data_IF_958684217105
#
_entry.id   IF_958684217105
#
_cell.length_a   1.000
_cell.length_b   1.000
_cell.length_c   1.000
_cell.angle_alpha   90.00
_cell.angle_beta   90.00
_cell.angle_gamma   90.00
#
_symmetry.space_group_name_H-M   'P 1'
#
loop_
_entity.id
_entity.type
_entity.pdbx_description
1 polymer ?
#
# COMPACT_ATOMS: atom_id res chain seq x y z
N UNK A 1 -23.13 53.96 -15.51
CA UNK A 1 -23.46 53.70 -14.21
C UNK A 1 -23.46 52.39 -13.97
N UNK A 2 -22.11 51.57 -13.89
CA UNK A 2 -21.38 52.17 -12.49
C UNK A 2 -21.37 51.10 -11.62
N UNK A 3 -21.45 49.88 -11.36
CA UNK A 3 -20.83 48.75 -10.03
C UNK A 3 -20.04 47.67 -10.79
N UNK A 4 -18.85 47.75 -10.63
CA UNK A 4 -17.57 46.43 -10.25
C UNK A 4 -16.54 47.57 -9.45
N UNK A 5 -16.51 47.76 -8.02
CA UNK A 5 -15.56 49.11 -7.72
C UNK A 5 -15.83 48.62 -5.86
N UNK A 6 -15.72 47.52 -5.79
CA UNK A 6 -16.02 46.75 -4.22
C UNK A 6 -15.20 45.56 -3.84
N UNK A 7 -15.01 44.85 -5.24
CA UNK A 7 -14.17 43.42 -4.76
C UNK A 7 -12.58 43.88 -5.12
N UNK A 8 -12.37 44.85 -5.86
CA UNK A 8 -10.53 45.20 -6.17
C UNK A 8 -10.23 45.97 -4.98
N UNK A 9 -11.13 47.00 -3.82
CA UNK A 9 -10.50 47.52 -2.63
C UNK A 9 -10.20 46.94 -1.61
N UNK A 10 -11.13 45.34 -1.41
CA UNK A 10 -10.59 44.25 -0.31
C UNK A 10 -9.32 43.66 -0.37
N UNK A 11 -8.94 43.55 -1.91
CA UNK A 11 -7.65 42.64 -2.52
C UNK A 11 -6.36 43.79 -2.23
N UNK A 12 -6.44 45.49 -2.07
CA UNK A 12 -5.51 45.69 -2.26
C UNK A 12 -5.17 45.99 -0.71
N UNK A 13 -6.25 46.21 0.28
CA UNK A 13 -6.64 46.14 1.73
C UNK A 13 -5.99 45.13 2.02
N UNK A 14 -5.77 43.93 1.89
CA UNK A 14 -5.20 42.31 2.54
C UNK A 14 -3.77 42.96 2.28
N UNK A 15 -3.23 43.43 1.26
CA UNK A 15 -1.74 43.56 0.57
C UNK A 15 -1.16 44.51 1.99
N UNK A 16 -2.38 45.69 2.16
CA UNK A 16 -1.20 46.43 2.89
C UNK A 16 -0.84 46.08 4.27
N UNK A 17 -1.79 45.17 4.86
CA UNK A 17 -1.25 44.67 6.31
C UNK A 17 0.09 43.82 6.66
N UNK A 18 0.34 43.07 6.02
CA UNK A 18 1.68 42.43 5.56
C UNK A 18 2.80 43.05 5.20
N UNK A 19 2.81 43.86 4.96
CA UNK A 19 4.33 45.33 4.94
C UNK A 19 4.65 45.62 6.45
N UNK A 20 3.68 45.27 7.33
CA UNK A 20 4.16 46.12 8.46
C UNK A 20 4.44 45.32 9.53
N UNK A 21 5.16 44.93 9.61
CA UNK A 21 6.07 43.53 10.57
C UNK A 21 7.75 43.56 10.20
N UNK A 22 8.32 45.06 10.44
CA UNK A 22 9.68 45.37 10.56
C UNK A 22 10.42 44.62 11.29
N UNK A 23 11.16 43.53 11.12
CA UNK A 23 12.55 43.18 12.15
C UNK A 23 13.46 42.86 11.66
N UNK A 24 14.42 44.02 11.38
CA UNK A 24 15.87 44.16 11.49
C UNK A 24 16.47 42.91 10.94
N UNK A 25 16.28 43.01 9.83
CA UNK A 25 18.22 42.36 9.37
C UNK A 25 18.53 43.27 8.59
N UNK A 26 19.57 43.70 9.02
CA UNK A 26 20.95 44.74 8.54
C UNK A 26 21.09 44.47 7.29
N UNK A 27 20.97 45.44 6.40
CA UNK A 27 21.51 46.36 5.35
C UNK A 27 22.84 45.56 4.60
N UNK A 28 23.28 44.72 3.91
CA UNK A 28 24.18 44.47 2.79
C UNK A 28 23.57 44.66 1.61
N UNK A 29 22.83 45.64 0.63
CA UNK A 29 22.09 45.93 -0.35
C UNK A 29 22.85 44.62 -1.50
N UNK A 30 21.92 43.79 -1.54
CA UNK A 30 22.07 43.24 -2.94
C UNK A 30 21.49 43.37 -4.13
N UNK A 31 22.66 44.13 -5.08
CA UNK A 31 22.40 44.84 -6.41
C UNK A 31 20.90 44.12 -6.83
N UNK A 32 21.69 42.66 -6.76
CA UNK A 32 19.79 42.27 -7.94
C UNK A 32 18.48 42.72 -7.40
N UNK A 33 18.23 42.80 -6.04
CA UNK A 33 17.37 43.35 -4.96
C UNK A 33 16.62 44.95 -5.81
N UNK A 34 17.75 45.64 -6.34
CA UNK A 34 17.41 46.82 -6.57
C UNK A 34 17.13 46.33 -8.38
N UNK A 35 16.94 45.29 -8.87
CA UNK A 35 17.35 45.15 -10.52
C UNK A 35 15.79 44.73 -10.21
N UNK A 36 15.29 43.94 -8.89
CA UNK A 36 13.99 42.82 -9.43
C UNK A 36 12.65 44.08 -8.54
N UNK A 37 13.31 45.51 -8.17
CA UNK A 37 12.21 46.16 -7.39
C UNK A 37 12.50 47.36 -8.42
N UNK A 38 13.22 47.76 -9.42
CA UNK A 38 12.77 48.29 -10.66
C UNK A 38 12.20 47.29 -11.54
N UNK A 39 11.37 48.06 -12.27
CA UNK A 39 10.10 46.72 -13.46
C UNK A 39 11.38 46.60 -14.58
N UNK A 40 12.82 45.88 -14.49
CA UNK A 40 13.38 45.91 -15.61
C UNK A 40 13.26 44.81 -16.39
N UNK A 41 13.50 44.51 -17.67
CA UNK A 41 13.58 43.29 -18.37
C UNK A 41 14.28 42.08 -18.17
N UNK A 42 13.99 41.15 -18.09
CA UNK A 42 14.52 39.71 -17.89
C UNK A 42 16.13 39.60 -19.00
N UNK A 43 16.44 39.93 -19.50
CA UNK A 43 17.33 40.74 -20.48
C UNK A 43 18.49 40.74 -19.92
N UNK A 44 18.12 41.96 -19.01
CA UNK A 44 19.22 42.75 -18.12
C UNK A 44 20.17 41.77 -17.03
N UNK A 45 19.19 41.43 -16.12
CA UNK A 45 19.90 40.13 -15.16
C UNK A 45 21.06 39.17 -15.38
N UNK A 46 20.29 38.18 -17.27
CA UNK A 46 21.28 37.40 -17.96
C UNK A 46 22.60 38.35 -18.62
N UNK A 47 22.31 39.57 -18.69
CA UNK A 47 23.23 40.22 -19.30
C UNK A 47 24.58 40.70 -17.88
N UNK A 48 23.71 40.90 -16.58
CA UNK A 48 25.09 41.02 -16.08
C UNK A 48 25.60 40.14 -15.75
N UNK A 49 25.06 38.86 -15.20
CA UNK A 49 25.70 37.60 -15.47
C UNK A 49 26.55 37.30 -16.33
N UNK A 50 26.37 37.06 -17.72
CA UNK A 50 27.23 37.65 -19.13
C UNK A 50 28.28 38.33 -18.84
N UNK A 51 27.70 39.98 -18.55
CA UNK A 51 28.85 41.13 -18.16
C UNK A 51 29.71 40.71 -16.80
N UNK A 52 29.65 39.60 -16.01
CA UNK A 52 30.69 39.30 -15.31
C UNK A 52 31.53 38.48 -15.59
N UNK A 53 31.55 37.46 -16.56
CA UNK A 53 32.42 36.50 -17.53
C UNK A 53 33.29 37.25 -18.22
N UNK A 54 32.65 38.91 -18.41
CA UNK A 54 33.51 39.57 -19.43
C UNK A 54 34.84 40.73 -18.86
N UNK A 55 34.14 41.19 -17.69
CA UNK A 55 34.64 42.19 -16.67
C UNK A 55 35.93 41.86 -15.89
N UNK A 56 36.61 40.59 -15.71
CA UNK A 56 37.51 39.97 -15.20
C UNK A 56 38.54 39.47 -16.46
N UNK A 57 39.35 41.11 -16.85
CA UNK A 57 40.54 40.36 -16.89
C UNK A 57 41.61 39.78 -15.80
N UNK A 58 42.37 38.62 -16.09
CA UNK A 58 43.27 38.38 -15.64
C UNK A 58 44.01 36.56 -16.19
N UNK A 59 44.65 36.38 -17.22
CA UNK A 59 45.35 35.16 -16.81
C UNK A 59 45.25 33.94 -16.60
N UNK A 60 44.99 33.27 -17.22
CA UNK A 60 45.55 32.00 -17.16
C UNK A 60 45.12 30.64 -15.75
N UNK A 61 43.78 30.31 -15.68
CA UNK A 61 43.31 29.31 -14.99
C UNK A 61 42.22 28.59 -15.33
N UNK A 62 42.05 27.70 -16.20
CA UNK A 62 41.01 26.95 -16.65
C UNK A 62 39.93 26.52 -15.65
N UNK A 63 40.34 26.50 -14.34
CA UNK A 63 39.55 25.52 -13.05
C UNK A 63 38.80 26.71 -11.94
N UNK A 64 38.52 27.56 -11.86
CA UNK A 64 38.44 29.03 -11.02
C UNK A 64 37.23 29.99 -11.48
N UNK A 65 36.28 29.59 -12.68
CA UNK A 65 35.71 30.20 -12.91
C UNK A 65 33.96 29.94 -12.55
N UNK A 66 34.06 28.57 -12.23
CA UNK A 66 32.03 27.90 -11.59
C UNK A 66 31.90 28.11 -10.33
N UNK A 67 33.38 28.16 -9.56
CA UNK A 67 32.85 28.60 -8.03
C UNK A 67 32.89 30.05 -7.82
N UNK A 68 32.64 30.71 -8.62
CA UNK A 68 32.30 32.10 -8.34
C UNK A 68 30.78 32.04 -8.78
N UNK A 69 30.63 31.76 -9.95
CA UNK A 69 29.20 31.56 -10.30
C UNK A 69 28.41 31.00 -9.73
N UNK A 70 28.82 29.67 -8.82
CA UNK A 70 28.18 29.16 -8.09
C UNK A 70 27.79 29.97 -6.65
N UNK A 71 28.82 30.78 -6.45
CA UNK A 71 28.83 31.45 -4.72
C UNK A 71 28.14 32.70 -5.54
N UNK A 72 28.00 33.54 -6.25
CA UNK A 72 26.94 34.20 -6.80
C UNK A 72 25.49 33.62 -6.51
N UNK A 73 25.01 32.86 -7.27
CA UNK A 73 23.67 32.58 -7.07
C UNK A 73 23.23 31.73 -5.58
N UNK A 74 23.68 30.99 -4.92
CA UNK A 74 23.87 30.77 -3.57
C UNK A 74 24.04 32.00 -2.70
N UNK A 75 24.38 33.38 -2.61
CA UNK A 75 24.37 34.83 -2.07
C UNK A 75 23.07 34.96 -2.59
N UNK A 76 22.00 35.11 -3.43
CA UNK A 76 21.07 35.43 -4.08
C UNK A 76 19.97 34.46 -3.34
N UNK A 77 19.96 33.50 -3.68
CA UNK A 77 18.94 32.40 -2.39
C UNK A 77 18.98 32.40 -1.26
N UNK A 78 20.07 33.18 -0.43
CA UNK A 78 20.61 32.86 0.78
C UNK A 78 19.60 32.31 1.88
N UNK A 79 19.89 30.71 1.35
CA UNK A 79 19.02 29.92 1.80
C UNK A 79 16.65 30.28 2.47
N UNK A 80 16.35 30.83 1.14
CA UNK A 80 15.06 30.99 1.06
C UNK A 80 15.05 30.16 -0.16
N UNK A 81 13.88 28.88 0.01
CA UNK A 81 14.02 28.08 -0.99
C UNK A 81 12.96 28.78 -2.01
N UNK A 82 12.01 29.30 -1.88
CA UNK A 82 11.15 29.68 -2.98
C UNK A 82 11.89 30.79 -3.34
N UNK A 83 12.99 31.71 -3.52
CA UNK A 83 14.04 32.32 -4.52
C UNK A 83 14.75 31.41 -5.11
N UNK A 84 15.11 30.14 -4.54
CA UNK A 84 15.53 28.80 -4.84
C UNK A 84 14.41 28.32 -6.53
N UNK A 85 13.78 28.22 -6.45
CA UNK A 85 12.20 27.69 -7.37
C UNK A 85 12.21 28.93 -8.61
N UNK A 86 12.80 29.91 -8.00
CA UNK A 86 12.73 31.52 -9.39
C UNK A 86 14.39 31.41 -9.58
N UNK A 87 15.46 31.28 -8.92
CA UNK A 87 16.87 30.27 -9.74
C UNK A 87 16.37 29.74 -10.82
N UNK A 88 15.45 28.74 -10.40
CA UNK A 88 15.96 27.50 -10.83
C UNK A 88 14.96 27.50 -12.47
N UNK A 89 13.87 28.72 -12.17
CA UNK A 89 13.07 28.82 -13.50
C UNK A 89 13.94 29.48 -14.90
N UNK A 90 15.03 30.53 -13.98
CA UNK A 90 16.05 30.98 -14.95
C UNK A 90 16.96 29.92 -15.62
N UNK A 91 16.90 28.63 -15.37
CA UNK A 91 17.76 27.82 -16.39
C UNK A 91 17.19 27.15 -17.24
N UNK A 92 15.81 28.03 -17.23
CA UNK A 92 14.94 27.71 -18.96
C UNK A 92 16.06 28.94 -19.62
N UNK A 93 15.92 29.66 -19.02
CA UNK A 93 16.38 31.11 -20.09
C UNK A 93 17.87 31.02 -20.37
N UNK A 94 18.66 30.26 -19.35
CA UNK A 94 20.14 30.39 -19.71
C UNK A 94 20.12 29.90 -21.31
N UNK A 95 21.32 30.76 -21.95
CA UNK A 95 21.52 30.37 -23.31
C UNK A 95 22.89 29.39 -22.77
N UNK A 96 23.83 28.96 -22.14
CA UNK A 96 24.92 27.97 -22.28
C UNK A 96 24.82 26.97 -20.96
N UNK A 97 24.91 25.43 -21.48
CA UNK A 97 25.15 24.37 -20.76
C UNK A 97 25.57 24.49 -19.46
N UNK A 98 27.05 25.14 -19.30
CA UNK A 98 27.60 25.71 -18.33
C UNK A 98 26.97 26.72 -17.23
N UNK A 99 26.14 27.53 -17.63
CA UNK A 99 25.37 28.33 -16.91
C UNK A 99 23.91 27.78 -15.82
N UNK A 100 23.11 26.64 -16.79
CA UNK A 100 22.17 25.69 -16.30
C UNK A 100 23.14 24.44 -15.42
N UNK A 101 23.95 24.25 -15.91
CA UNK A 101 24.81 23.26 -14.64
C UNK A 101 25.15 23.84 -13.55
N UNK A 102 26.11 25.00 -13.53
CA UNK A 102 26.12 25.95 -12.70
C UNK A 102 24.90 26.04 -11.24
N UNK A 103 23.63 26.89 -12.36
CA UNK A 103 22.53 26.75 -11.30
C UNK A 103 22.20 25.60 -10.67
N UNK A 104 22.08 24.68 -11.63
CA UNK A 104 21.56 23.37 -10.72
C UNK A 104 22.37 23.24 -9.37
N UNK A 105 24.04 23.06 -9.68
CA UNK A 105 24.64 22.80 -9.04
C UNK A 105 24.90 23.61 -7.95
N UNK A 106 24.78 24.69 -8.12
CA UNK A 106 24.52 25.78 -6.65
C UNK A 106 23.34 25.33 -5.81
N UNK A 107 22.40 25.16 -6.49
CA UNK A 107 21.04 25.04 -6.13
C UNK A 107 20.98 23.95 -4.87
N UNK A 108 21.29 22.68 -5.77
CA UNK A 108 21.51 21.10 -4.53
C UNK A 108 22.74 21.93 -3.53
N UNK A 109 24.09 22.30 -3.64
CA UNK A 109 24.78 22.87 -2.89
C UNK A 109 24.23 24.09 -1.54
N UNK A 110 23.52 24.32 -2.16
CA UNK A 110 22.62 25.78 -0.80
C UNK A 110 21.45 24.85 -0.72
N UNK A 111 20.84 23.85 -0.67
CA UNK A 111 19.90 22.83 -0.10
C UNK A 111 20.76 22.00 1.05
N UNK A 112 22.01 21.75 0.49
CA UNK A 112 22.79 20.93 1.41
C UNK A 112 23.14 21.69 2.79
N UNK A 113 23.91 23.04 2.22
CA UNK A 113 24.42 23.52 3.39
C UNK A 113 23.24 24.59 4.46
N UNK A 114 21.92 24.84 3.84
CA UNK A 114 21.10 24.88 4.65
C UNK A 114 20.18 23.97 5.12
N UNK A 115 20.79 22.93 5.46
CA UNK A 115 19.93 21.60 5.88
C UNK A 115 18.64 21.45 5.74
N UNK A 116 18.16 22.09 4.52
CA UNK A 116 16.83 21.80 3.48
C UNK A 116 17.31 20.16 3.26
N UNK A 117 18.59 19.11 2.87
CA UNK A 117 18.15 17.99 2.70
C UNK A 117 17.69 17.11 3.55
N UNK A 118 17.47 17.80 4.58
CA UNK A 118 16.78 16.71 5.77
C UNK A 118 15.05 16.49 5.56
N UNK A 119 14.86 17.54 4.97
CA UNK A 119 13.16 17.29 4.65
C UNK A 119 13.05 16.75 3.04
N UNK A 120 12.70 15.49 2.89
CA UNK A 120 12.52 14.81 1.58
C UNK A 120 11.56 15.24 0.63
N UNK A 121 10.35 15.95 0.95
CA UNK A 121 9.60 16.88 0.27
C UNK A 121 10.43 17.73 -0.21
N UNK A 122 11.17 18.75 0.19
CA UNK A 122 12.00 19.47 -0.78
C UNK A 122 12.85 18.95 -1.72
N UNK A 123 13.57 17.95 -1.19
CA UNK A 123 14.48 17.11 -2.19
C UNK A 123 13.81 16.86 -3.49
N UNK A 124 12.54 16.22 -3.10
CA UNK A 124 11.42 15.96 -4.17
C UNK A 124 11.15 16.57 -4.79
N UNK A 125 10.43 17.99 -4.13
CA UNK A 125 10.04 19.21 -5.16
C UNK A 125 11.19 19.79 -6.15
N UNK A 126 12.82 19.05 -5.60
CA UNK A 126 13.83 20.31 -6.54
C UNK A 126 14.13 19.04 -7.67
N UNK A 127 13.85 17.55 -7.58
CA UNK A 127 14.02 16.56 -8.35
C UNK A 127 12.97 16.33 -9.17
N UNK A 128 11.69 16.24 -9.07
CA UNK A 128 10.20 16.84 -10.18
C UNK A 128 10.66 18.23 -10.57
N UNK A 129 11.51 19.33 -10.48
CA UNK A 129 11.48 20.76 -11.05
C UNK A 129 12.48 20.24 -12.07
N UNK A 130 13.87 19.68 -11.52
CA UNK A 130 14.69 19.37 -12.64
C UNK A 130 14.48 18.75 -13.87
N UNK A 131 13.52 17.40 -13.36
CA UNK A 131 13.03 16.29 -14.03
C UNK A 131 12.19 16.90 -15.49
N UNK A 132 11.81 18.45 -15.21
CA UNK A 132 10.97 18.94 -16.23
C UNK A 132 12.34 19.60 -17.59
N UNK A 133 13.35 19.46 -16.99
CA UNK A 133 14.09 20.39 -17.96
C UNK A 133 15.11 19.08 -18.73
N UNK A 134 15.00 19.09 -19.69
CA UNK A 134 15.85 18.19 -20.69
C UNK A 134 17.50 18.23 -20.81
N UNK A 135 18.19 18.96 -20.13
CA UNK A 135 19.89 19.33 -20.11
C UNK A 135 20.40 19.37 -18.27
N UNK A 136 19.47 18.71 -17.83
CA UNK A 136 20.46 18.33 -16.52
C UNK A 136 21.23 17.08 -16.80
N UNK A 137 22.37 17.01 -16.18
CA UNK A 137 23.26 16.47 -16.18
C UNK A 137 22.66 15.07 -15.52
N UNK A 138 22.55 13.92 -15.89
CA UNK A 138 21.78 12.65 -15.48
C UNK A 138 22.86 12.21 -14.12
N UNK A 139 24.10 12.23 -14.01
CA UNK A 139 24.84 12.51 -12.72
C UNK A 139 24.03 13.14 -11.51
N UNK A 140 23.71 14.29 -11.67
CA UNK A 140 23.15 15.40 -10.80
C UNK A 140 21.62 14.81 -10.46
N UNK A 141 20.93 14.35 -11.51
CA UNK A 141 19.49 13.71 -11.62
C UNK A 141 19.54 12.50 -10.60
N UNK A 142 20.84 11.80 -10.94
CA UNK A 142 20.48 10.64 -9.99
C UNK A 142 21.43 10.72 -8.45
N UNK A 143 22.16 11.67 -8.39
CA UNK A 143 22.76 12.32 -6.37
C UNK A 143 21.63 12.51 -6.26
N UNK A 144 20.37 13.21 -6.69
CA UNK A 144 19.57 14.29 -6.05
C UNK A 144 18.34 12.79 -5.73
N UNK A 145 18.19 11.95 -6.75
CA UNK A 145 17.57 10.80 -6.84
C UNK A 145 17.39 10.06 -5.43
N UNK A 146 18.84 9.56 -5.51
CA UNK A 146 19.22 8.14 -4.03
C UNK A 146 19.66 9.34 -2.99
N UNK A 147 19.23 10.52 -3.22
CA UNK A 147 19.17 11.52 -1.72
C UNK A 147 17.92 11.18 -1.48
N UNK A 148 16.97 11.86 -2.15
CA UNK A 148 15.11 11.30 -1.94
C UNK A 148 15.19 10.37 -1.40
N UNK A 149 15.67 8.94 -2.10
CA UNK A 149 15.44 7.74 -1.40
C UNK A 149 15.80 7.77 -0.21
N UNK A 150 17.23 7.78 -0.18
CA UNK A 150 17.61 7.90 1.79
C UNK A 150 16.61 8.75 2.56
N UNK A 151 16.78 9.87 2.19
CA UNK A 151 16.49 10.95 2.93
C UNK A 151 14.96 10.25 3.67
N UNK A 152 14.36 9.90 2.62
CA UNK A 152 12.85 9.26 2.72
C UNK A 152 12.83 8.05 3.51
N UNK A 153 13.66 7.22 3.39
CA UNK A 153 13.90 5.79 4.09
C UNK A 153 13.89 6.42 5.70
N UNK A 154 15.23 7.47 5.99
CA UNK A 154 15.53 7.63 7.15
C UNK A 154 14.20 8.11 7.86
N UNK A 155 13.22 9.21 6.92
CA UNK A 155 12.18 9.88 7.67
C UNK A 155 11.08 8.30 8.29
N UNK A 156 11.31 7.55 7.18
CA UNK A 156 10.11 6.40 7.14
C UNK A 156 10.28 5.30 8.15
N UNK A 157 11.65 5.48 8.56
CA UNK A 157 12.21 4.01 9.87
C UNK A 157 11.50 4.78 11.40
N UNK A 158 10.92 5.78 11.42
CA UNK A 158 10.59 6.45 12.60
C UNK A 158 9.40 5.23 13.03
N UNK A 159 7.84 5.10 12.25
CA UNK A 159 6.96 3.97 13.00
C UNK A 159 7.77 2.73 13.32
N UNK A 160 8.67 2.37 12.72
CA UNK A 160 9.39 1.12 13.13
C UNK A 160 9.98 1.18 14.40
N UNK A 161 10.40 2.03 14.74
CA UNK A 161 10.97 2.45 16.11
C UNK A 161 10.12 2.94 17.01
N UNK A 162 9.02 2.91 16.75
CA UNK A 162 8.04 3.46 18.36
C UNK A 162 7.45 1.77 19.17
N UNK A 163 7.01 1.80 20.30
CA UNK A 163 6.37 0.67 20.69
C UNK A 163 5.11 1.13 21.24
N UNK A 164 4.57 2.00 20.87
CA UNK A 164 3.02 2.73 20.57
C UNK A 164 2.70 2.19 18.92
N UNK A 165 1.51 1.90 18.95
CA UNK A 165 0.42 1.76 17.53
C UNK A 165 -0.25 3.24 17.41
N UNK A 166 -0.50 4.14 18.43
CA UNK A 166 -1.38 5.27 18.80
C UNK A 166 -0.29 6.58 18.36
N UNK A 167 1.34 6.20 17.56
CA UNK A 167 2.12 7.39 17.87
C UNK A 167 1.83 7.93 16.19
N UNK A 168 1.68 9.08 16.34
CA UNK A 168 1.35 9.88 14.89
C UNK A 168 2.92 10.50 14.77
N UNK A 169 3.19 10.51 13.22
CA UNK A 169 4.03 10.93 12.67
C UNK A 169 3.87 11.54 11.43
N UNK A 170 3.37 13.34 12.00
CA UNK A 170 3.17 14.24 11.07
C UNK A 170 3.88 14.16 9.26
N UNK A 171 5.32 14.39 9.58
CA UNK A 171 5.91 14.57 8.39
C UNK A 171 5.87 13.36 7.88
N UNK A 172 5.98 12.22 8.30
CA UNK A 172 5.78 10.44 7.72
C UNK A 172 4.88 10.66 7.31
N UNK A 173 3.53 10.85 7.36
CA UNK A 173 1.73 10.80 7.14
C UNK A 173 1.75 11.91 6.12
N UNK A 174 2.74 13.03 5.92
CA UNK A 174 2.89 14.42 5.01
C UNK A 174 3.87 13.70 3.63
N UNK A 175 4.79 12.99 3.57
CA UNK A 175 5.65 12.43 2.47
C UNK A 175 4.80 11.25 1.74
N UNK A 176 4.12 10.13 2.70
CA UNK A 176 3.61 9.02 2.54
C UNK A 176 2.49 9.48 1.47
N UNK A 177 1.46 10.72 2.08
CA UNK A 177 0.23 10.90 1.18
C UNK A 177 1.03 11.86 -0.11
N UNK A 178 1.97 12.16 -0.10
CA UNK A 178 2.37 12.98 -1.33
C UNK A 178 2.93 11.73 -2.34
N UNK A 179 3.91 10.75 -1.82
CA UNK A 179 3.89 9.34 -2.77
C UNK A 179 3.13 8.84 -3.17
N UNK A 180 1.68 8.58 -2.72
CA UNK A 180 0.07 8.75 -3.46
C UNK A 180 -0.23 8.98 -4.36
N UNK A 181 0.43 10.31 -4.58
CA UNK A 181 0.27 11.42 -5.96
C UNK A 181 1.13 11.24 -7.22
N UNK A 182 2.09 10.98 -6.70
CA UNK A 182 3.10 11.21 -7.50
C UNK A 182 3.85 9.86 -8.65
N UNK A 183 3.88 8.43 -8.40
CA UNK A 183 4.31 7.35 -8.67
C UNK A 183 4.41 6.21 -7.26
N UNK A 184 4.06 5.13 -7.28
CA UNK A 184 4.41 3.86 -6.19
C UNK A 184 5.63 3.40 -7.07
N UNK A 185 6.22 4.03 -8.10
CA UNK A 185 7.89 3.24 -8.35
C UNK A 185 8.88 4.06 -7.04
N UNK A 186 8.70 5.18 -6.86
CA UNK A 186 9.30 5.93 -5.82
C UNK A 186 9.30 5.33 -3.99
N UNK A 187 7.85 4.75 -3.90
CA UNK A 187 7.93 4.21 -2.61
C UNK A 187 8.39 2.59 -3.08
N UNK A 188 8.70 2.18 -3.62
CA UNK A 188 9.22 0.51 -4.54
C UNK A 188 10.79 0.72 -3.72
N UNK A 189 11.75 1.85 -4.14
CA UNK A 189 12.98 2.27 -4.19
C UNK A 189 13.02 2.52 -2.84
N UNK A 190 12.22 3.84 -1.84
CA UNK A 190 12.28 3.95 -0.36
C UNK A 190 12.16 2.58 0.25
N UNK A 191 11.28 1.89 0.22
CA UNK A 191 10.47 0.86 1.05
C UNK A 191 11.97 -0.56 0.66
N UNK A 192 12.58 -0.71 -0.30
CA UNK A 192 13.95 -0.96 -0.25
C UNK A 192 15.17 -0.86 0.78
N UNK A 193 15.31 0.65 0.48
CA UNK A 193 16.11 0.99 1.33
C UNK A 193 15.86 1.31 3.37
N UNK A 194 14.80 1.19 3.45
CA UNK A 194 14.02 1.12 4.65
C UNK A 194 14.06 0.13 5.37
N UNK A 195 14.04 -1.01 4.14
CA UNK A 195 13.89 -2.51 4.92
C UNK A 195 15.77 -2.45 5.52
N UNK A 196 16.02 -2.76 4.47
CA UNK A 196 17.98 -2.29 4.67
C UNK A 196 18.44 -2.05 5.91
N UNK A 197 17.47 -1.27 5.99
CA UNK A 197 18.04 0.11 7.17
C UNK A 197 17.29 -1.16 8.79
N UNK A 198 15.99 -0.89 8.93
CA UNK A 198 15.04 -1.30 9.92
C UNK A 198 15.56 -2.72 10.63
N UNK A 199 15.26 -3.82 9.41
CA UNK A 199 15.83 -5.19 9.78
C UNK A 199 17.32 -5.13 9.65
N UNK A 200 18.29 -4.01 10.27
CA UNK A 200 19.67 -4.03 10.34
C UNK A 200 19.76 -3.66 11.96
N UNK A 201 18.46 -2.65 12.53
CA UNK A 201 18.78 -2.29 13.42
C UNK A 201 17.44 -3.25 14.72
N UNK A 202 16.25 -3.39 14.10
CA UNK A 202 15.61 -4.31 14.94
C UNK A 202 15.53 -5.92 14.68
N UNK A 203 14.73 -6.24 15.48
CA UNK A 203 14.01 -7.76 15.05
C UNK A 203 13.56 -8.22 13.92
N UNK A 204 13.61 -9.02 12.91
CA UNK A 204 12.23 -9.19 11.88
C UNK A 204 11.01 -9.85 12.31
N UNK A 205 10.75 -9.95 13.47
CA UNK A 205 9.51 -10.65 13.99
C UNK A 205 8.65 -8.41 14.07
N UNK A 206 9.63 -7.95 14.95
CA UNK A 206 8.89 -7.04 15.26
C UNK A 206 9.07 -5.46 14.02
N UNK A 207 9.87 -6.06 13.23
CA UNK A 207 9.39 -5.23 11.61
C UNK A 207 8.05 -5.42 10.84
N UNK A 208 8.24 -6.35 10.90
CA UNK A 208 6.54 -7.35 10.40
C UNK A 208 5.50 -7.10 11.28
N UNK A 209 5.68 -6.80 13.03
CA UNK A 209 4.57 -6.31 13.23
C UNK A 209 4.37 -4.88 13.47
N UNK A 210 5.28 -3.60 13.05
CA UNK A 210 4.63 -2.25 13.17
C UNK A 210 4.72 -1.93 11.59
N UNK A 211 4.70 -3.13 10.81
CA UNK A 211 4.47 -2.66 9.48
C UNK A 211 2.75 -2.07 9.37
N UNK A 212 1.80 -2.01 10.29
CA UNK A 212 0.39 -1.58 9.72
C UNK A 212 0.63 -0.51 10.78
N UNK A 213 1.57 0.19 11.25
CA UNK A 213 2.27 1.88 11.57
C UNK A 213 2.50 2.17 10.53
N UNK A 214 2.82 1.75 9.58
CA UNK A 214 3.39 2.35 8.06
C UNK A 214 2.53 3.62 7.85
N UNK A 215 1.54 3.30 7.26
CA UNK A 215 0.53 4.16 6.13
C UNK A 215 -0.56 3.44 6.21
N UNK A 216 -1.72 4.85 6.24
CA UNK A 216 -3.39 4.42 6.09
C UNK A 216 -3.37 4.04 4.71
N UNK A 217 -2.48 4.34 3.91
CA UNK A 217 -3.08 3.36 2.45
C UNK A 217 -2.98 2.44 1.94
N UNK A 218 -3.95 1.91 1.78
CA UNK A 218 -4.09 0.30 1.17
C UNK A 218 -3.53 -0.21 0.49
N UNK A 219 -3.14 0.63 -1.10
CA UNK A 219 -2.19 -0.01 -1.65
C UNK A 219 -0.38 0.26 -1.24
N UNK A 220 -0.63 0.97 -0.46
CA UNK A 220 0.59 1.50 -0.41
C UNK A 220 1.37 0.45 0.71
N UNK A 221 0.47 -0.21 1.66
CA UNK A 221 0.46 -1.33 2.74
C UNK A 221 0.42 -2.37 2.24
N UNK A 222 0.11 -2.71 0.77
CA UNK A 222 -0.05 -3.96 0.12
C UNK A 222 1.33 -4.00 -0.57
N UNK A 223 2.23 -2.96 -1.11
CA UNK A 223 2.98 -2.76 -1.83
C UNK A 223 4.22 -3.34 -0.68
N UNK A 224 3.92 -2.30 0.39
CA UNK A 224 4.73 -2.52 1.36
C UNK A 224 4.84 -4.24 1.90
N UNK A 225 3.79 -5.00 2.39
CA UNK A 225 3.46 -6.21 2.67
C UNK A 225 4.45 -6.94 1.85
N UNK A 226 4.08 -6.84 0.09
CA UNK A 226 4.75 -7.71 -0.57
C UNK A 226 6.27 -7.64 -1.31
N UNK A 227 6.73 -6.20 -1.22
CA UNK A 227 8.18 -5.87 -0.71
C UNK A 227 8.65 -6.69 0.30
N UNK A 228 8.51 -6.53 1.87
CA UNK A 228 8.50 -7.38 2.70
C UNK A 228 8.90 -8.67 2.40
N UNK A 229 7.61 -9.26 1.89
CA UNK A 229 7.41 -10.59 1.77
C UNK A 229 8.92 -11.44 0.60
N UNK A 230 9.36 -10.83 0.01
CA UNK A 230 10.45 -10.68 -1.04
C UNK A 230 11.66 -10.67 -0.26
N UNK A 231 11.66 -10.16 1.15
CA UNK A 231 13.60 -9.93 1.90
C UNK A 231 13.77 -11.35 2.29
N UNK A 232 14.78 -11.54 2.22
CA UNK A 232 15.98 -12.67 2.48
C UNK A 232 15.92 -12.74 3.70
N UNK A 233 16.15 -11.93 4.77
CA UNK A 233 15.77 -12.23 6.28
C UNK A 233 14.57 -12.82 7.13
N UNK A 234 13.66 -12.47 6.46
CA UNK A 234 12.14 -13.08 6.54
C UNK A 234 12.01 -14.69 6.17
N UNK A 235 12.87 -15.07 4.97
CA UNK A 235 12.64 -16.65 4.64
C UNK A 235 13.32 -17.56 5.42
N UNK A 236 13.41 -17.22 6.99
CA UNK A 236 13.83 -17.91 7.55
C UNK A 236 12.81 -18.99 8.35
N UNK A 237 13.53 -20.07 8.73
CA UNK A 237 12.55 -21.15 9.56
C UNK A 237 11.72 -20.91 10.72
N UNK A 238 11.84 -19.34 10.73
CA UNK A 238 11.56 -18.91 12.35
C UNK A 238 9.31 -18.68 11.75
N UNK A 239 8.48 -19.83 12.32
CA UNK A 239 7.54 -19.92 12.15
C UNK A 239 6.69 -18.88 13.00
N UNK A 240 6.99 -18.23 13.93
CA UNK A 240 5.93 -16.99 14.42
C UNK A 240 6.74 -15.86 13.49
N UNK A 241 7.46 -15.59 12.95
CA UNK A 241 7.51 -14.40 11.89
C UNK A 241 6.77 -15.02 10.51
N UNK A 242 6.91 -16.03 10.29
CA UNK A 242 6.05 -16.52 8.92
C UNK A 242 4.29 -16.47 9.21
N UNK A 243 3.97 -16.60 10.56
CA UNK A 243 2.75 -16.35 10.71
C UNK A 243 2.54 -14.81 11.17
N UNK A 244 3.29 -13.81 11.77
CA UNK A 244 2.90 -12.84 11.78
C UNK A 244 3.10 -12.20 10.12
N UNK A 245 3.78 -12.17 9.25
CA UNK A 245 3.81 -12.19 7.73
C UNK A 245 2.69 -12.35 7.43
N UNK A 246 1.40 -13.65 7.24
CA UNK A 246 0.30 -13.95 6.92
C UNK A 246 -0.53 -12.87 7.86
N UNK A 247 -0.52 -13.02 9.16
CA UNK A 247 -1.80 -12.41 9.59
C UNK A 247 -1.76 -10.96 9.19
N UNK A 248 -0.40 -10.41 8.58
CA UNK A 248 -0.40 -8.70 7.97
C UNK A 248 -1.61 -8.71 6.30
N UNK A 249 -0.78 -9.85 5.65
CA UNK A 249 -1.85 -10.33 4.65
C UNK A 249 -3.47 -10.63 4.83
N UNK A 250 -3.59 -11.00 5.90
CA UNK A 250 -5.23 -11.48 6.26
C UNK A 250 -6.14 -10.44 6.66
N UNK A 251 -4.74 -9.19 7.54
CA UNK A 251 -5.85 -8.19 8.26
C UNK A 251 -5.85 -7.07 6.98
N UNK A 252 -5.03 -7.38 5.99
CA UNK A 252 -4.82 -6.08 4.63
C UNK A 252 -6.27 -6.70 3.28
N UNK A 253 -6.56 -7.91 3.68
CA UNK A 253 -7.51 -8.89 2.94
C UNK A 253 -8.74 -8.21 3.24
N UNK A 254 -9.08 -8.26 4.90
CA UNK A 254 -10.08 -7.47 5.88
C UNK A 254 -10.39 -6.23 5.94
N UNK A 255 -9.66 -5.49 5.47
CA UNK A 255 -9.83 -3.60 5.91
C UNK A 255 -11.21 -3.40 4.47
N UNK A 256 -11.69 -2.26 5.24
CA UNK A 256 -12.60 -2.05 4.34
C UNK A 256 -11.88 -1.47 2.98
N UNK A 257 -12.71 -1.55 1.74
CA UNK A 257 -12.05 -0.59 0.57
C UNK A 257 -11.04 -1.33 -0.15
N UNK A 258 -10.08 -2.49 0.30
CA UNK A 258 -9.27 -3.34 -0.19
C UNK A 258 -9.85 -3.99 -1.94
N UNK A 259 -10.31 -4.24 -1.99
CA UNK A 259 -11.19 -4.46 -3.92
C UNK A 259 -11.32 -3.68 -4.35
N UNK A 260 -11.41 -2.33 -3.90
CA UNK A 260 -11.70 -1.11 -4.75
C UNK A 260 -10.51 -0.25 -4.94
N UNK A 261 -10.14 -0.03 -3.85
CA UNK A 261 -8.60 0.58 -3.88
C UNK A 261 -7.33 0.25 -4.03
N UNK A 262 -7.08 -0.99 -3.68
CA UNK A 262 -5.87 -1.55 -4.24
C UNK A 262 -6.10 -2.31 -5.94
N UNK A 263 -4.74 -1.68 -6.53
CA UNK A 263 -5.01 -1.81 -8.30
C UNK A 263 -4.63 -3.44 -8.34
N UNK A 264 -5.83 -4.25 -9.75
CA UNK A 264 -5.93 -5.45 -9.81
C UNK A 264 -4.76 -6.21 -9.99
N UNK A 265 -3.44 -5.48 -10.21
CA UNK A 265 -1.77 -6.40 -10.71
C UNK A 265 -1.96 -6.77 -8.93
N UNK A 266 -1.53 -5.37 -8.24
CA UNK A 266 -0.74 -5.34 -6.71
C UNK A 266 -1.92 -6.47 -6.08
N UNK A 267 -3.09 -6.43 -6.43
CA UNK A 267 -3.77 -8.01 -5.54
C UNK A 267 -3.83 -9.00 -5.70
N UNK A 268 -3.70 -8.94 -7.29
CA UNK A 268 -3.41 -10.44 -7.50
C UNK A 268 -1.78 -10.98 -7.22
N UNK A 269 -0.98 -10.64 -7.00
CA UNK A 269 0.25 -10.50 -6.06
C UNK A 269 0.19 -10.74 -4.82
N UNK A 270 -0.85 -9.97 -4.26
CA UNK A 270 -0.86 -10.42 -2.69
C UNK A 270 -1.84 -11.78 -2.65
N UNK A 271 -2.64 -12.17 -3.29
CA UNK A 271 -3.07 -13.34 -3.53
C UNK A 271 -2.53 -14.18 -3.48
N UNK A 272 -1.16 -14.42 -4.57
CA UNK A 272 -0.31 -15.50 -4.98
C UNK A 272 0.80 -15.70 -3.65
N UNK A 273 0.71 -14.57 -2.53
CA UNK A 273 1.44 -15.14 -1.15
C UNK A 273 1.12 -15.41 -0.49
N UNK A 274 -0.27 -15.51 -0.41
CA UNK A 274 -1.22 -16.56 0.47
C UNK A 274 -1.20 -17.96 0.61
N UNK A 275 -1.12 -18.42 1.82
CA UNK A 275 -0.76 -20.31 1.34
C UNK A 275 -2.17 -20.85 0.32
N UNK A 276 -1.19 -21.97 0.02
CA UNK A 276 -1.90 -22.64 -1.53
C UNK A 276 -3.53 -22.42 -1.12
N UNK A 277 -4.36 -23.29 -0.15
CA UNK A 277 -5.76 -23.45 -0.25
C UNK A 277 -6.03 -22.14 0.05
N UNK A 278 -5.52 -21.23 0.84
CA UNK A 278 -6.56 -19.72 1.05
C UNK A 278 -6.32 -18.57 -0.12
N UNK A 279 -5.22 -19.21 -0.82
CA UNK A 279 -4.71 -18.55 -2.50
C UNK A 279 -5.93 -19.37 -3.37
N UNK A 280 -6.23 -20.41 -3.25
CA UNK A 280 -7.78 -20.42 -4.45
C UNK A 280 -8.86 -19.94 -3.76
N UNK A 281 -8.96 -19.71 -2.68
CA UNK A 281 -10.21 -19.25 -2.29
C UNK A 281 -10.40 -18.01 -3.22
N UNK A 282 -9.59 -16.57 -3.37
CA UNK A 282 -9.22 -15.45 -4.40
C UNK A 282 -9.15 -15.81 -5.71
N UNK A 283 -8.34 -16.89 -6.25
CA UNK A 283 -7.74 -17.19 -7.65
C UNK A 283 -8.47 -18.25 -8.33
N UNK A 284 -8.83 -19.20 -7.80
CA UNK A 284 -9.80 -20.27 -8.60
C UNK A 284 -11.05 -20.03 -9.22
N UNK A 285 -11.41 -20.68 -10.07
CA UNK A 285 -12.33 -20.69 -10.72
C UNK A 285 -13.91 -21.73 -10.38
N UNK A 286 -13.08 -22.66 -9.89
CA UNK A 286 -13.76 -23.72 -8.92
C UNK A 286 -12.54 -24.18 -8.19
N UNK A 287 -13.93 -25.16 -7.30
CA UNK A 287 -13.22 -25.69 -5.78
C UNK A 287 -13.69 -27.02 -5.61
N UNK A 288 -12.74 -28.24 -5.70
CA UNK A 288 -13.21 -29.14 -4.52
C UNK A 288 -13.24 -29.01 -3.44
N UNK A 289 -14.13 -29.14 -1.92
CA UNK A 289 -13.95 -29.18 -1.07
C UNK A 289 -14.10 -30.53 -0.55
N UNK A 290 -12.67 -31.16 0.75
CA UNK A 290 -12.49 -32.45 0.85
C UNK A 290 -12.60 -32.17 2.17
N UNK A 291 -12.87 -33.39 2.78
CA UNK A 291 -12.50 -33.75 4.23
C UNK A 291 -11.05 -33.79 4.50
N UNK A 292 -10.45 -33.65 5.34
CA UNK A 292 -9.18 -33.82 5.65
C UNK A 292 -8.49 -34.70 6.39
N UNK A 293 -9.47 -35.53 6.93
CA UNK A 293 -9.37 -36.61 7.49
C UNK A 293 -9.59 -38.19 6.52
N UNK A 294 -10.44 -38.03 5.52
CA UNK A 294 -11.08 -38.68 5.00
C UNK A 294 -10.59 -38.31 3.34
N UNK A 295 -10.08 -38.69 2.76
CA UNK A 295 -9.21 -38.16 1.87
C UNK A 295 -10.26 -38.73 0.34
N UNK A 296 -11.41 -39.92 0.58
CA UNK A 296 -12.49 -40.10 -0.36
C UNK A 296 -13.95 -39.26 -0.04
N UNK A 297 -13.96 -38.15 1.08
CA UNK A 297 -15.27 -37.32 1.28
C UNK A 297 -14.71 -36.07 0.47
N UNK A 298 -15.43 -35.74 -0.30
CA UNK A 298 -16.07 -34.44 -0.92
C UNK A 298 -17.28 -33.95 -0.83
N UNK A 299 -17.17 -33.04 -0.72
CA UNK A 299 -18.14 -32.01 -0.15
C UNK A 299 -19.27 -32.32 -1.76
N UNK A 300 -20.26 -32.77 -1.65
CA UNK A 300 -21.66 -32.85 -2.92
C UNK A 300 -22.95 -32.83 -2.87
N UNK A 301 -23.95 -32.92 -3.84
CA UNK A 301 -25.05 -32.91 -3.98
C UNK A 301 -26.16 -34.08 -3.16
N UNK A 302 -26.59 -34.21 -2.33
CA UNK A 302 -27.09 -35.92 -2.39
C UNK A 302 -28.22 -36.00 -3.12
N UNK A 303 -28.16 -36.99 -4.16
CA UNK A 303 -29.07 -37.21 -5.86
C UNK A 303 -30.51 -37.11 -5.14
N UNK A 304 -30.68 -37.83 -3.93
CA UNK A 304 -32.37 -37.97 -3.61
C UNK A 304 -32.78 -37.36 -2.92
N UNK A 305 -32.04 -36.55 -1.72
CA UNK A 305 -32.43 -35.90 -0.61
C UNK A 305 -32.60 -33.85 -0.68
N UNK A 306 -31.45 -33.76 -1.72
CA UNK A 306 -31.28 -32.30 -2.02
C UNK A 306 -30.29 -31.37 -0.86
N UNK A 307 -29.84 -32.76 0.49
CA UNK A 307 -28.80 -32.46 1.10
C UNK A 307 -27.73 -32.16 0.58
N UNK A 308 -26.52 -31.58 1.40
CA UNK A 308 -25.13 -31.51 0.87
C UNK A 308 -24.93 -33.05 1.61
N UNK A 309 -23.72 -33.75 1.27
CA UNK A 309 -22.86 -34.98 1.88
C UNK A 309 -21.95 -34.94 1.33
N UNK A 310 -20.82 -36.16 1.62
CA UNK A 310 -19.32 -36.07 1.91
C UNK A 310 -19.25 -37.21 1.18
N UNK A 311 -19.12 -37.79 -0.09
CA UNK A 311 -19.34 -39.28 -0.66
C UNK A 311 -17.82 -39.29 -2.06
N UNK A 312 -17.31 -40.28 -1.72
CA UNK A 312 -16.48 -40.81 -2.71
C UNK A 312 -16.33 -40.19 -4.34
N UNK A 313 -15.01 -40.41 -4.49
CA UNK A 313 -14.30 -38.66 -5.28
C UNK A 313 -15.42 -38.85 -6.87
N UNK A 314 -16.01 -38.11 -6.83
CA UNK A 314 -16.54 -37.83 -8.02
C UNK A 314 -16.21 -36.23 -8.33
N UNK A 315 -14.98 -36.03 -9.33
CA UNK A 315 -14.74 -34.66 -9.33
C UNK A 315 -15.28 -33.35 -10.18
N UNK A 316 -16.45 -34.13 -11.09
CA UNK A 316 -17.32 -33.29 -11.96
C UNK A 316 -18.87 -32.74 -10.85
N UNK A 317 -18.93 -33.82 -10.13
CA UNK A 317 -20.34 -33.28 -9.47
C UNK A 317 -19.66 -32.71 -7.73
N UNK A 318 -18.77 -33.04 -7.58
CA UNK A 318 -18.12 -32.33 -6.30
C UNK A 318 -17.41 -30.72 -6.75
N UNK A 319 -17.17 -30.36 -7.87
CA UNK A 319 -16.73 -28.95 -8.14
C UNK A 319 -17.92 -28.03 -7.68
N UNK A 320 -17.11 -26.81 -7.31
CA UNK A 320 -18.32 -25.51 -6.90
C UNK A 320 -17.55 -24.43 -7.48
N UNK A 321 -18.34 -23.38 -7.75
CA UNK A 321 -17.57 -22.02 -8.26
C UNK A 321 -18.21 -21.50 -7.08
N UNK A 322 -16.81 -20.63 -6.52
CA UNK A 322 -16.70 -19.43 -6.26
C UNK A 322 -17.24 -17.91 -5.89
N UNK A 323 -18.25 -17.62 -5.01
CA UNK A 323 -18.95 -16.64 -5.42
C UNK A 323 -17.75 -15.64 -3.81
N UNK A 324 -17.51 -14.77 -4.09
CA UNK A 324 -16.35 -13.78 -3.24
C UNK A 324 -17.11 -13.08 -3.12
N UNK A 325 -17.53 -12.12 -1.34
CA UNK A 325 -18.28 -11.01 -1.00
C UNK A 325 -17.36 -10.37 0.43
N UNK A 326 -18.02 -9.10 0.83
CA UNK A 326 -17.68 -9.01 2.35
C UNK A 326 -19.00 -8.90 3.24
N UNK A 327 -18.49 -9.06 4.24
CA UNK A 327 -19.72 -8.60 5.33
C UNK A 327 -19.87 -7.62 5.33
N UNK A 328 -20.79 -6.69 6.30
CA UNK A 328 -20.91 -5.33 6.64
C UNK A 328 -19.78 -5.25 7.47
N UNK A 329 -18.85 -5.56 8.29
CA UNK A 329 -17.83 -5.61 8.95
C UNK A 329 -16.34 -5.57 8.28
N UNK A 330 -16.73 -5.73 6.94
CA UNK A 330 -15.38 -5.77 5.97
C UNK A 330 -14.49 -6.87 5.51
N UNK A 331 -14.84 -7.98 6.31
CA UNK A 331 -14.30 -9.38 6.73
C UNK A 331 -14.77 -10.09 5.60
N UNK A 332 -14.24 -10.75 4.76
CA UNK A 332 -14.36 -11.59 3.54
C UNK A 332 -15.23 -12.74 3.75
N UNK A 333 -15.63 -13.08 2.92
CA UNK A 333 -17.40 -13.76 2.88
C UNK A 333 -17.18 -14.70 1.51
N UNK A 334 -17.63 -15.93 1.22
CA UNK A 334 -17.46 -17.07 0.57
C UNK A 334 -18.73 -17.45 0.27
N UNK A 335 -19.09 -17.89 -1.00
CA UNK A 335 -20.05 -18.85 -1.18
C UNK A 335 -19.82 -19.71 -1.94
N UNK A 336 -20.57 -20.72 -2.46
CA UNK A 336 -19.83 -22.38 -3.15
C UNK A 336 -20.94 -22.58 -3.76
N UNK A 337 -21.37 -22.40 -5.31
CA UNK A 337 -22.20 -22.94 -6.05
C UNK A 337 -22.08 -23.84 -6.86
N UNK A 338 -22.72 -24.87 -6.85
CA UNK A 338 -22.59 -26.47 -8.24
C UNK A 338 -22.19 -25.95 -9.07
N UNK A 339 -21.52 -26.41 -10.22
CA UNK A 339 -21.06 -26.45 -10.96
C UNK A 339 -21.73 -27.28 -11.66
N UNK A 340 -22.02 -28.51 -10.97
CA UNK A 340 -22.81 -29.52 -12.45
C UNK A 340 -24.25 -29.04 -12.26
N UNK A 341 -25.06 -28.70 -11.05
CA UNK A 341 -26.27 -29.02 -10.53
C UNK A 341 -26.66 -26.59 -11.26
N UNK A 342 -25.86 -26.29 -11.26
CA UNK A 342 -26.12 -24.62 -11.32
C UNK A 342 -26.69 -23.59 -10.93
N UNK A 343 -26.61 -22.39 -10.31
CA UNK A 343 -27.19 -22.22 -9.09
C UNK A 343 -27.72 -22.50 -8.07
N UNK A 344 -27.41 -23.55 -7.56
CA UNK A 344 -27.44 -24.10 -5.96
C UNK A 344 -26.33 -23.95 -5.09
N UNK A 345 -26.50 -23.09 -4.24
CA UNK A 345 -25.67 -22.94 -3.16
C UNK A 345 -25.32 -24.32 -1.73
N UNK A 346 -24.29 -24.61 -1.22
CA UNK A 346 -24.17 -24.96 -0.11
C UNK A 346 -24.89 -24.45 0.80
N UNK A 347 -25.97 -24.21 1.44
CA UNK A 347 -27.00 -23.35 2.03
C UNK A 347 -27.32 -24.19 3.50
N UNK A 348 -26.67 -23.75 4.77
CA UNK A 348 -27.55 -23.68 6.16
C UNK A 348 -29.13 -23.04 6.60
N UNK A 349 -29.77 -24.07 6.48
CA UNK A 349 -31.56 -23.43 6.72
C UNK A 349 -31.87 -23.53 8.23
N UNK A 350 -31.61 -22.52 8.43
CA UNK A 350 -32.48 -22.10 10.31
C UNK A 350 -33.12 -23.52 10.78
N UNK A 351 -32.29 -24.00 11.93
CA UNK A 351 -32.61 -25.25 12.63
C UNK A 351 -34.21 -24.87 13.15
N UNK A 352 -35.30 -25.62 12.43
CA UNK A 352 -36.88 -25.56 13.37
C UNK A 352 -36.81 -25.89 14.83
N UNK A 353 -37.56 -25.02 15.07
CA UNK A 353 -37.42 -25.34 16.69
C UNK A 353 -37.81 -26.46 17.60
N UNK A 354 -38.08 -27.72 16.73
CA UNK A 354 -38.09 -29.12 17.08
C UNK A 354 -36.82 -30.11 16.31
N UNK A 355 -35.67 -29.07 15.50
CA UNK A 355 -34.69 -30.27 14.90
C UNK A 355 -33.38 -30.33 15.96
N UNK A 356 -33.29 -29.69 17.45
CA UNK A 356 -32.58 -29.79 18.93
C UNK A 356 -33.91 -30.55 19.38
N UNK A 357 -32.85 -32.11 18.89
CA UNK A 357 -32.72 -33.39 19.58
C UNK A 357 -31.66 -33.06 21.10
N UNK A 358 -32.51 -33.31 22.42
CA UNK A 358 -31.92 -32.89 23.58
C UNK A 358 -30.46 -33.17 24.08
N UNK A 359 -29.55 -33.90 23.30
CA UNK A 359 -28.84 -34.14 23.80
C UNK A 359 -27.48 -34.13 22.49
N UNK A 360 -27.68 -33.70 20.87
CA UNK A 360 -26.36 -33.48 19.94
C UNK A 360 -26.62 -32.07 19.84
N UNK A 361 -25.18 -31.77 19.42
CA UNK A 361 -24.78 -30.38 19.32
C UNK A 361 -24.66 -30.54 17.56
N UNK A 362 -25.45 -31.28 16.65
CA UNK A 362 -25.22 -31.73 15.63
C UNK A 362 -26.83 -31.06 14.80
N UNK A 363 -26.94 -30.19 13.91
CA UNK A 363 -28.11 -30.13 12.93
C UNK A 363 -28.10 -30.23 11.53
N UNK A 364 -28.56 -31.18 11.31
CA UNK A 364 -28.68 -31.64 9.63
C UNK A 364 -29.34 -30.67 9.27
N UNK A 365 -28.55 -29.74 8.74
CA UNK A 365 -29.68 -28.33 7.96
C UNK A 365 -28.63 -27.94 6.97
N UNK A 366 -28.43 -28.64 5.92
CA UNK A 366 -27.37 -28.13 5.39
C UNK A 366 -27.72 -28.77 3.87
N UNK A 367 -28.36 -27.72 2.58
CA UNK A 367 -29.05 -28.47 1.74
C UNK A 367 -28.24 -27.55 0.06
N UNK A 368 -28.66 -28.44 -0.72
CA UNK A 368 -28.47 -27.30 -2.21
C UNK A 368 -29.76 -26.57 -2.18
N UNK A 369 -29.67 -25.29 -2.08
CA UNK A 369 -30.60 -24.18 -2.30
C UNK A 369 -29.96 -23.38 -3.64
N UNK A 370 -31.49 -22.89 -4.00
CA UNK A 370 -30.94 -21.54 -4.75
C UNK A 370 -30.65 -20.16 -4.16
N UNK A 371 -30.53 -20.21 -2.80
CA UNK A 371 -30.48 -18.81 -2.01
C UNK A 371 -29.19 -18.79 -1.43
N UNK A 372 -28.61 -17.70 -1.75
CA UNK A 372 -27.43 -18.00 -0.95
C UNK A 372 -26.96 -17.60 0.04
N UNK A 373 -25.82 -18.58 0.70
CA UNK A 373 -25.21 -18.64 2.06
C UNK A 373 -23.91 -18.15 2.29
N UNK A 374 -23.27 -17.66 3.13
CA UNK A 374 -22.48 -16.97 3.09
C UNK A 374 -21.75 -17.63 4.17
N UNK A 375 -20.42 -17.95 3.63
CA UNK A 375 -19.42 -18.39 4.79
C UNK A 375 -18.08 -17.81 5.21
N UNK A 376 -17.74 -17.59 6.34
CA UNK A 376 -16.40 -17.20 6.92
C UNK A 376 -15.82 -18.51 7.03
N UNK A 377 -14.23 -18.18 6.76
CA UNK A 377 -13.52 -19.03 6.53
C UNK A 377 -12.26 -18.98 7.47
N UNK A 378 -11.88 -20.01 8.63
CA UNK A 378 -11.26 -19.87 9.48
C UNK A 378 -10.28 -20.72 9.19
N UNK A 379 -8.82 -20.26 9.18
CA UNK A 379 -7.66 -20.97 8.60
C UNK A 379 -6.76 -21.59 9.77
N UNK A 380 -7.10 -23.06 9.70
CA UNK A 380 -6.06 -24.02 10.28
C UNK A 380 -4.90 -24.31 10.05
N UNK A 381 -3.65 -25.22 11.05
CA UNK A 381 -2.73 -25.66 10.38
C UNK A 381 -3.38 -26.77 9.47
N UNK A 382 -4.21 -27.81 9.30
CA UNK A 382 -4.42 -28.80 8.71
C UNK A 382 -5.20 -28.52 8.25
N UNK A 383 -5.99 -27.27 7.41
CA UNK A 383 -7.06 -26.99 6.28
C UNK A 383 -7.59 -25.84 6.81
N UNK A 384 -9.08 -25.62 6.72
CA UNK A 384 -9.65 -24.56 6.54
C UNK A 384 -11.40 -25.26 7.26
N UNK A 385 -12.24 -24.10 8.18
CA UNK A 385 -13.37 -24.27 8.88
C UNK A 385 -14.58 -23.19 7.93
N UNK A 386 -15.45 -23.96 7.75
CA UNK A 386 -16.47 -23.18 7.26
C UNK A 386 -17.45 -22.45 8.02
N UNK A 387 -17.55 -21.18 8.85
CA UNK A 387 -18.32 -20.96 9.77
C UNK A 387 -19.25 -20.13 8.93
N UNK A 388 -20.60 -20.15 9.61
CA UNK A 388 -21.89 -19.21 9.18
C UNK A 388 -21.76 -17.84 9.19
N UNK A 389 -21.44 -17.43 7.97
CA UNK A 389 -20.62 -15.68 8.17
C UNK A 389 -22.16 -14.53 8.76
N UNK A 390 -23.44 -15.21 9.08
CA UNK A 390 -24.10 -14.77 9.79
C UNK A 390 -24.53 -14.21 10.91
N UNK A 391 -24.18 -15.42 11.34
CA UNK A 391 -24.27 -15.71 13.11
C UNK A 391 -22.75 -16.23 13.75
N UNK A 392 -22.03 -16.48 13.09
CA UNK A 392 -20.66 -16.90 13.76
C UNK A 392 -21.08 -18.19 14.54
N UNK A 393 -21.96 -18.99 14.54
CA UNK A 393 -22.67 -19.85 15.61
C UNK A 393 -22.23 -21.25 15.28
N UNK A 394 -22.38 -21.27 14.06
CA UNK A 394 -22.16 -22.67 13.51
C UNK A 394 -21.22 -23.11 12.39
N UNK A 395 -20.78 -23.99 12.64
CA UNK A 395 -19.66 -24.86 11.28
C UNK A 395 -20.00 -25.48 11.03
N UNK A 396 -19.82 -26.02 9.42
CA UNK A 396 -20.14 -27.24 8.78
C UNK A 396 -19.10 -28.23 8.92
N UNK A 397 -19.52 -29.08 9.32
CA UNK A 397 -18.75 -30.35 9.28
C UNK A 397 -19.31 -31.36 8.77
N UNK A 398 -18.46 -32.75 8.78
CA UNK A 398 -19.21 -33.98 7.91
C UNK A 398 -18.29 -35.08 8.43
N UNK A 399 -18.73 -36.35 8.19
CA UNK A 399 -17.50 -37.61 8.66
C UNK A 399 -18.28 -38.06 9.85
N UNK A 400 -19.42 -37.85 10.61
CA UNK A 400 -19.72 -38.24 11.73
C UNK A 400 -20.76 -39.56 11.27
N UNK A 401 -19.96 -41.01 11.56
CA UNK A 401 -20.73 -42.09 11.01
C UNK A 401 -22.37 -42.15 11.35
N UNK A 402 -22.58 -41.60 12.70
CA UNK A 402 -24.20 -41.36 13.44
C UNK A 402 -25.09 -40.84 11.77
N UNK A 403 -24.74 -40.04 11.25
CA UNK A 403 -25.28 -39.34 9.97
C UNK A 403 -25.44 -40.08 8.75
N UNK A 404 -24.87 -41.23 8.72
CA UNK A 404 -25.10 -41.87 7.51
C UNK A 404 -26.11 -42.41 7.13
N UNK A 405 -26.45 -42.22 5.54
CA UNK A 405 -28.37 -43.28 5.52
C UNK A 405 -27.65 -43.82 4.26
N UNK A 406 -27.20 -45.51 4.58
CA UNK A 406 -27.05 -46.16 3.40
C UNK A 406 -25.61 -45.61 2.82
N UNK A 407 -25.67 -45.20 1.45
CA UNK A 407 -24.18 -44.68 0.45
C UNK A 407 -24.26 -42.72 0.96
N UNK A 408 -25.20 -42.16 1.10
CA UNK A 408 -25.45 -41.17 1.91
C UNK A 408 -24.53 -40.15 2.77
N UNK A 409 -23.68 -39.97 3.21
CA UNK A 409 -23.16 -39.46 4.39
C UNK A 409 -23.51 -38.04 4.24
N UNK A 410 -23.87 -37.57 5.22
CA UNK A 410 -25.10 -36.27 5.52
C UNK A 410 -23.39 -35.18 5.90
N UNK A 411 -23.74 -34.07 5.16
CA UNK A 411 -22.84 -32.81 5.85
C UNK A 411 -23.90 -31.81 6.94
N UNK A 412 -23.69 -31.72 7.91
CA UNK A 412 -24.35 -31.29 8.91
C UNK A 412 -23.29 -29.83 9.60
N UNK A 413 -24.42 -29.23 10.32
CA UNK A 413 -23.47 -28.21 11.22
C UNK A 413 -23.30 -28.34 12.68
N UNK A 414 -22.65 -28.34 13.17
CA UNK A 414 -22.06 -28.33 14.64
C UNK A 414 -22.20 -26.58 15.48
N UNK A 415 -21.86 -26.66 16.47
CA UNK A 415 -21.82 -25.37 17.41
C UNK A 415 -20.62 -24.80 17.43
N UNK A 416 -20.21 -23.18 16.63
CA UNK A 416 -18.69 -22.74 16.45
C UNK A 416 -17.63 -22.97 17.42
N UNK A 417 -18.22 -23.18 18.96
CA UNK A 417 -17.90 -23.49 20.23
C UNK A 417 -17.10 -24.74 20.11
N UNK A 418 -17.68 -26.01 19.10
CA UNK A 418 -17.38 -27.05 19.49
C UNK A 418 -16.24 -27.39 18.29
N UNK A 419 -15.58 -26.51 17.49
CA UNK A 419 -15.04 -26.85 16.44
C UNK A 419 -13.61 -27.56 17.07
N UNK A 420 -12.63 -26.63 18.32
CA UNK A 420 -12.06 -27.54 18.44
C UNK A 420 -11.97 -29.01 18.85
N UNK A 421 -12.86 -29.16 19.98
CA UNK A 421 -13.21 -31.10 19.98
C UNK A 421 -13.47 -31.63 18.58
N UNK A 422 -13.74 -30.53 17.67
CA UNK A 422 -14.43 -32.31 16.29
C UNK A 422 -13.58 -31.35 15.06
N UNK A 423 -12.29 -31.14 15.14
CA UNK A 423 -11.67 -30.64 13.89
C UNK A 423 -11.37 -31.61 12.83
N UNK A 424 -11.80 -32.82 13.04
CA UNK A 424 -11.06 -33.77 11.97
C UNK A 424 -12.59 -34.17 11.08
N UNK A 425 -13.88 -33.35 11.90
CA UNK A 425 -15.39 -34.11 10.91
C UNK A 425 -14.90 -32.03 10.54
N UNK A 426 -14.40 -31.12 10.87
CA UNK A 426 -14.77 -30.06 10.66
C UNK A 426 -14.20 -29.11 9.92
N UNK A 427 -12.80 -29.57 9.42
CA UNK A 427 -11.79 -29.00 9.11
C UNK A 427 -11.63 -29.87 7.12
N UNK A 428 -11.74 -28.67 6.59
CA UNK A 428 -11.67 -28.92 5.02
C UNK A 428 -10.33 -28.68 4.41
N UNK A 429 -10.21 -29.24 3.40
CA UNK A 429 -9.24 -28.89 2.17
C UNK A 429 -9.81 -28.24 0.96
N UNK A 430 -9.30 -27.42 0.62
CA UNK A 430 -9.07 -27.32 -1.60
C UNK A 430 -8.54 -27.51 -2.01
N UNK A 431 -9.39 -27.88 -3.28
CA UNK A 431 -8.39 -28.49 -4.30
C UNK A 431 -9.37 -28.22 -5.34
N UNK A 432 -8.05 -27.02 -6.40
CA UNK A 432 -8.56 -26.40 -7.89
C UNK A 432 -9.38 -27.50 -8.69
N UNK A 433 -10.67 -27.33 -8.94
CA UNK A 433 -11.63 -28.50 -9.98
C UNK A 433 -11.61 -27.58 -10.86
N UNK A 434 -10.52 -26.21 -11.34
CA UNK A 434 -11.40 -25.89 -12.28
C UNK A 434 -11.47 -26.10 -13.99
N UNK A 435 -10.65 -27.32 -14.16
CA UNK A 435 -11.30 -28.12 -14.75
C UNK A 435 -11.66 -29.35 -15.08
N UNK A 436 -12.86 -29.67 -14.07
CA UNK A 436 -13.50 -30.56 -13.64
C UNK A 436 -15.07 -30.06 -14.62
N UNK A 437 -15.33 -30.31 -15.64
CA UNK A 437 -16.30 -30.16 -17.02
C UNK A 437 -17.44 -30.41 -16.21
#
# INVERSE_FOLDING_TARGET
MATLSFTWLLLLLGLQYSFAADHNIQNTESKILSILNASFPVQELLYHIDVWRNDAPLAGVEHTVSSNLESVIRSEVAGDWERGKLVLQFANQARTVQLKEAIYTALWKELQQTKQIYDPSKILDFYEQLSVHTDVPLELMDLVYTAFIHRSAQLLEAPFHTGSPDATFPLVNSLVQRLTFSTLDYLRDILEVLYDAVLALETPLSVVERLSYFTASLTQLALANLQLLDREELKSTNVTVQQALQANLRHLLEQPGFEQEVEATLRAEIYASLPKEEQLLYTARKVCIRNVTDPSAYIYECPQTYLICSNPADQKKAAYFIQRGHSNDSRPQFAFYSAFWRNRYILMEPASVGAYSANHSITKNVYSRVNINWWRVEYGIDGFSLIDAATEKSVLCGGDPSHWDGEEHHVYTRRATELAAHRGECTWSLEDCSDAA
#
